data_IF_668292044029
#
_entry.id   IF_668292044029
#
_cell.length_a   1.000
_cell.length_b   1.000
_cell.length_c   1.000
_cell.angle_alpha   90.00
_cell.angle_beta   90.00
_cell.angle_gamma   90.00
#
_symmetry.space_group_name_H-M   'P 1'
#
loop_
_entity.id
_entity.type
_entity.pdbx_description
1 polymer ?
#
# COMPACT_ATOMS: atom_id res chain seq x y z
N UNK A 1 41.95 -7.18 43.01
CA UNK A 1 41.60 -8.08 44.45
C UNK A 1 39.65 -7.44 44.76
N UNK A 2 39.26 -8.35 44.56
CA UNK A 2 38.46 -9.25 45.67
C UNK A 2 37.27 -8.66 46.70
N UNK A 3 36.49 -8.74 46.85
CA UNK A 3 35.64 -9.79 46.60
C UNK A 3 33.96 -9.62 46.52
N UNK A 4 33.32 -9.75 45.76
CA UNK A 4 32.22 -11.31 45.90
C UNK A 4 31.06 -11.09 46.72
N UNK A 5 29.56 -10.89 46.63
CA UNK A 5 28.64 -11.53 47.07
C UNK A 5 28.04 -11.99 46.41
N UNK A 6 27.77 -13.77 46.94
CA UNK A 6 26.90 -14.36 46.44
C UNK A 6 25.54 -14.63 46.01
N UNK A 7 24.86 -15.13 45.05
CA UNK A 7 23.53 -15.41 45.22
C UNK A 7 23.50 -17.17 44.41
N UNK A 8 23.12 -17.99 45.37
CA UNK A 8 22.82 -18.77 44.74
C UNK A 8 22.34 -19.80 43.87
N UNK A 9 22.18 -20.68 42.69
CA UNK A 9 21.68 -21.45 42.60
C UNK A 9 20.54 -22.47 43.16
N UNK A 10 19.57 -22.65 42.31
CA UNK A 10 18.24 -23.53 42.51
C UNK A 10 18.15 -24.07 41.20
N UNK A 11 19.07 -25.12 40.25
CA UNK A 11 18.92 -25.75 38.91
C UNK A 11 17.66 -26.85 39.65
N UNK A 12 16.54 -27.32 38.99
CA UNK A 12 15.87 -28.38 39.61
C UNK A 12 15.44 -28.93 37.94
N UNK A 13 15.95 -30.17 38.31
CA UNK A 13 16.32 -31.55 36.90
C UNK A 13 14.86 -32.28 37.57
N UNK A 14 14.13 -32.97 36.30
CA UNK A 14 13.30 -33.94 36.55
C UNK A 14 13.48 -34.95 35.38
N UNK A 15 13.75 -36.04 35.56
CA UNK A 15 13.94 -37.05 35.29
C UNK A 15 12.89 -38.15 35.71
N UNK A 16 11.65 -38.90 34.79
CA UNK A 16 11.46 -40.37 35.04
C UNK A 16 10.70 -40.35 34.26
N UNK A 17 11.33 -42.03 33.45
CA UNK A 17 10.56 -43.06 32.43
C UNK A 17 9.24 -43.62 32.91
N UNK A 18 8.46 -43.90 31.75
CA UNK A 18 7.52 -44.82 31.90
C UNK A 18 6.32 -45.03 31.12
N UNK A 19 6.65 -45.88 29.57
CA UNK A 19 5.57 -46.72 28.91
C UNK A 19 4.28 -47.27 29.59
N UNK A 20 2.90 -47.41 29.11
CA UNK A 20 2.53 -48.47 28.50
C UNK A 20 0.94 -47.52 28.75
N UNK A 21 0.30 -47.85 27.28
CA UNK A 21 -0.95 -48.02 26.87
C UNK A 21 -1.94 -48.06 28.09
N UNK A 22 -3.15 -47.40 27.87
CA UNK A 22 -4.46 -48.08 27.21
C UNK A 22 -5.50 -46.70 27.60
N UNK A 23 -6.68 -47.31 26.57
CA UNK A 23 -7.42 -46.32 25.92
C UNK A 23 -8.71 -46.31 27.13
N UNK A 24 -8.74 -44.70 27.71
CA UNK A 24 -10.51 -44.85 28.48
C UNK A 24 -10.96 -43.26 27.90
N UNK A 25 -12.10 -43.85 27.04
CA UNK A 25 -12.97 -42.73 26.71
C UNK A 25 -13.79 -42.08 27.68
N UNK A 26 -13.48 -40.63 27.89
CA UNK A 26 -14.27 -40.10 28.83
C UNK A 26 -14.54 -38.62 28.66
N UNK A 27 -15.81 -38.47 27.90
CA UNK A 27 -16.42 -37.23 27.42
C UNK A 27 -16.62 -36.37 28.70
N UNK A 28 -16.08 -35.56 29.03
CA UNK A 28 -15.90 -34.37 29.89
C UNK A 28 -16.24 -32.48 28.74
N UNK A 29 -17.15 -32.20 28.61
CA UNK A 29 -17.79 -30.85 28.00
C UNK A 29 -17.04 -29.88 28.75
N UNK A 30 -16.91 -28.90 28.13
CA UNK A 30 -17.27 -27.22 28.07
C UNK A 30 -16.36 -26.92 29.35
N UNK A 31 -14.91 -25.85 28.98
CA UNK A 31 -15.10 -24.50 28.77
C UNK A 31 -13.67 -24.26 28.65
N UNK A 32 -13.65 -24.03 27.28
CA UNK A 32 -12.07 -22.79 26.88
C UNK A 32 -12.53 -21.61 26.60
N UNK A 33 -12.52 -20.64 27.11
CA UNK A 33 -12.93 -19.62 27.12
C UNK A 33 -11.76 -19.00 25.98
N UNK A 34 -12.10 -19.10 24.31
CA UNK A 34 -11.79 -17.94 23.19
C UNK A 34 -12.28 -16.64 23.20
N UNK A 35 -11.13 -15.92 23.19
CA UNK A 35 -11.30 -14.40 22.87
C UNK A 35 -11.98 -14.21 21.69
N UNK A 36 -12.92 -13.84 21.53
CA UNK A 36 -13.36 -13.86 19.59
C UNK A 36 -12.83 -12.60 19.39
N UNK A 37 -11.96 -12.95 18.35
CA UNK A 37 -11.64 -11.41 17.16
C UNK A 37 -12.88 -11.42 16.75
N UNK A 38 -13.35 -10.29 16.23
CA UNK A 38 -14.71 -9.69 15.19
C UNK A 38 -13.74 -10.04 14.01
N UNK A 39 -13.76 -11.06 13.44
CA UNK A 39 -13.26 -10.57 12.36
C UNK A 39 -14.32 -11.39 11.57
N UNK A 40 -14.95 -9.61 10.58
CA UNK A 40 -16.31 -9.85 9.45
C UNK A 40 -15.51 -10.60 8.41
N UNK A 41 -15.92 -12.15 8.36
CA UNK A 41 -16.15 -12.83 7.45
C UNK A 41 -16.60 -12.00 5.95
N UNK A 42 -15.51 -11.10 5.21
CA UNK A 42 -16.09 -11.09 3.67
C UNK A 42 -16.46 -12.46 3.07
N UNK A 43 -18.06 -12.73 2.91
CA UNK A 43 -18.37 -13.98 2.17
C UNK A 43 -18.45 -13.34 0.90
N UNK A 44 -17.74 -13.85 0.01
CA UNK A 44 -17.91 -13.40 -1.29
C UNK A 44 -18.72 -14.82 -2.31
N UNK A 45 -20.18 -13.82 -2.36
CA UNK A 45 -20.55 -14.24 -3.18
C UNK A 45 -20.46 -15.27 -3.94
N UNK A 46 -20.49 -16.46 -3.85
CA UNK A 46 -19.93 -17.16 -5.38
C UNK A 46 -20.84 -17.32 -5.97
N UNK A 47 -20.99 -16.18 -7.21
CA UNK A 47 -21.99 -16.45 -8.65
C UNK A 47 -21.40 -18.07 -9.13
N UNK A 48 -22.66 -18.78 -8.89
CA UNK A 48 -22.26 -20.00 -9.83
C UNK A 48 -22.00 -19.34 -11.58
N UNK A 49 -21.08 -19.34 -11.92
CA UNK A 49 -20.60 -19.15 -13.25
C UNK A 49 -19.33 -19.54 -13.90
N UNK A 50 -18.52 -19.79 -14.03
CA UNK A 50 -17.58 -20.47 -14.40
C UNK A 50 -17.25 -20.06 -15.63
N UNK A 51 -17.15 -19.23 -15.87
CA UNK A 51 -16.87 -19.17 -17.50
C UNK A 51 -15.69 -18.78 -17.07
N UNK A 52 -14.94 -20.31 -18.04
CA UNK A 52 -13.23 -20.44 -18.41
C UNK A 52 -13.19 -19.43 -19.69
N UNK A 53 -13.18 -17.97 -19.34
CA UNK A 53 -12.65 -17.27 -20.27
C UNK A 53 -10.86 -17.31 -20.39
N UNK A 54 -10.42 -17.95 -21.01
CA UNK A 54 -9.07 -17.91 -21.50
C UNK A 54 -8.56 -16.35 -20.90
N UNK A 55 -7.87 -16.39 -20.28
CA UNK A 55 -7.16 -15.12 -19.69
C UNK A 55 -5.99 -14.89 -20.70
N UNK A 56 -6.64 -13.92 -20.86
CA UNK A 56 -5.88 -13.14 -22.58
C UNK A 56 -4.20 -13.15 -21.85
N UNK A 57 -3.59 -13.68 -21.86
CA UNK A 57 -1.97 -13.67 -21.39
C UNK A 57 -1.42 -13.57 -22.78
N UNK A 58 -0.61 -12.61 -22.16
CA UNK A 58 0.64 -12.14 -23.21
C UNK A 58 2.03 -11.83 -22.31
N UNK A 59 3.46 -12.82 -22.82
CA UNK A 59 4.31 -12.98 -22.34
C UNK A 59 4.71 -11.76 -23.43
N UNK A 60 5.79 -10.68 -23.01
CA UNK A 60 6.73 -9.70 -23.47
C UNK A 60 7.77 -10.27 -24.37
N UNK A 61 7.30 -10.08 -25.95
CA UNK A 61 8.69 -10.19 -26.94
C UNK A 61 9.44 -9.04 -26.53
N UNK A 62 10.66 -9.86 -26.45
CA UNK A 62 12.11 -9.07 -26.13
C UNK A 62 12.66 -8.59 -27.21
N UNK A 63 12.92 -9.17 -28.18
CA UNK A 63 13.12 -8.78 -29.46
C UNK A 63 12.23 -7.87 -30.39
N UNK A 64 11.08 -7.90 -30.49
CA UNK A 64 9.94 -7.37 -30.84
C UNK A 64 10.22 -5.93 -30.32
N UNK A 65 10.92 -5.24 -28.92
CA UNK A 65 10.28 -4.70 -28.18
C UNK A 65 11.66 -3.66 -28.06
N UNK A 66 13.13 -4.32 -28.41
CA UNK A 66 14.24 -4.06 -28.17
C UNK A 66 14.30 -3.99 -26.73
N UNK A 67 13.76 -4.94 -25.86
CA UNK A 67 14.24 -4.84 -24.58
C UNK A 67 15.21 -6.09 -23.88
N UNK A 68 16.35 -5.79 -23.21
CA UNK A 68 17.27 -6.27 -22.63
C UNK A 68 17.19 -6.49 -21.19
N UNK A 69 17.46 -7.92 -20.78
CA UNK A 69 17.37 -8.85 -19.76
C UNK A 69 18.19 -9.63 -19.20
N UNK A 70 19.36 -8.60 -19.34
CA UNK A 70 21.17 -8.81 -18.81
C UNK A 70 21.79 -8.02 -18.30
N UNK A 71 21.10 -7.13 -17.76
CA UNK A 71 21.50 -5.92 -17.06
C UNK A 71 21.92 -4.71 -17.78
N UNK A 72 21.69 -4.67 -19.18
CA UNK A 72 22.27 -3.60 -19.85
C UNK A 72 21.17 -2.73 -20.86
N UNK A 73 22.00 -1.82 -21.47
CA UNK A 73 20.62 -0.91 -22.21
C UNK A 73 19.47 -0.42 -21.30
N UNK A 74 19.97 0.33 -20.37
CA UNK A 74 18.96 0.55 -19.90
C UNK A 74 17.75 1.59 -20.12
N UNK A 75 18.44 2.56 -21.12
CA UNK A 75 17.36 3.14 -22.34
C UNK A 75 16.49 2.95 -22.73
N UNK A 76 16.92 1.96 -23.41
CA UNK A 76 16.51 0.78 -24.82
C UNK A 76 15.21 -0.08 -23.62
N UNK A 77 15.62 -0.63 -22.40
CA UNK A 77 15.35 -1.24 -22.09
C UNK A 77 13.73 -0.87 -21.24
N UNK A 78 13.78 0.31 -20.89
CA UNK A 78 12.37 0.91 -20.10
C UNK A 78 11.76 1.74 -21.28
N UNK A 79 12.15 1.98 -22.44
CA UNK A 79 11.32 2.12 -23.43
C UNK A 79 10.31 1.38 -23.97
N UNK A 80 11.79 0.28 -24.17
CA UNK A 80 10.76 -1.11 -24.99
C UNK A 80 9.73 -1.72 -23.75
N UNK A 81 9.86 -1.30 -22.63
CA UNK A 81 8.84 -2.10 -21.72
C UNK A 81 7.68 -1.44 -21.83
N UNK A 82 7.68 -0.15 -21.92
CA UNK A 82 7.12 1.26 -21.99
C UNK A 82 5.62 0.72 -23.07
N UNK A 83 6.67 0.68 -24.57
CA UNK A 83 6.10 0.43 -25.70
C UNK A 83 5.17 -1.27 -25.98
N UNK A 84 6.31 -2.25 -24.72
CA UNK A 84 5.43 -3.65 -24.64
C UNK A 84 3.93 -3.49 -24.09
N UNK A 85 4.17 -2.65 -22.98
CA UNK A 85 2.64 -2.64 -22.37
C UNK A 85 1.42 -1.26 -22.67
N UNK A 86 1.97 -0.84 -23.58
CA UNK A 86 1.37 0.46 -24.48
C UNK A 86 0.64 -0.78 -25.35
N UNK A 87 1.61 -2.03 -26.20
CA UNK A 87 0.90 -2.84 -27.11
C UNK A 87 0.29 -3.85 -26.35
N UNK A 88 0.22 -3.95 -25.23
CA UNK A 88 -0.40 -5.10 -24.38
C UNK A 88 -1.91 -4.38 -24.37
N UNK A 89 -2.25 -3.12 -23.88
CA UNK A 89 -3.22 -2.37 -23.49
C UNK A 89 -4.10 -2.24 -24.69
N UNK A 90 -3.35 -1.82 -25.92
CA UNK A 90 -3.39 -1.61 -27.14
C UNK A 90 -5.09 -3.19 -27.18
N UNK A 91 -4.16 -4.20 -27.32
CA UNK A 91 -4.73 -5.07 -27.34
C UNK A 91 -6.03 -6.45 -26.34
N UNK A 92 -6.30 -5.41 -25.42
CA UNK A 92 -6.48 -5.79 -24.24
C UNK A 92 -6.32 -6.90 -23.78
N UNK A 93 -5.29 -7.14 -23.41
CA UNK A 93 -4.31 -8.50 -22.83
C UNK A 93 -4.52 -8.39 -20.83
N UNK A 94 -5.61 -9.27 -20.12
CA UNK A 94 -5.86 -9.65 -18.83
C UNK A 94 -4.67 -10.05 -18.11
N UNK A 95 -3.58 -10.52 -18.69
CA UNK A 95 -2.61 -10.88 -18.19
C UNK A 95 -0.73 -10.96 -18.78
N UNK A 96 0.05 -9.89 -18.54
CA UNK A 96 1.10 -10.01 -19.15
C UNK A 96 2.54 -10.40 -17.88
N UNK A 97 2.96 -10.76 -18.44
CA UNK A 97 3.93 -12.27 -18.37
C UNK A 97 5.70 -11.56 -19.08
N UNK A 98 6.34 -11.53 -17.59
CA UNK A 98 7.95 -10.80 -18.01
C UNK A 98 8.57 -11.92 -17.90
N UNK A 99 9.74 -12.59 -19.36
CA UNK A 99 10.13 -13.39 -19.12
C UNK A 99 11.29 -13.20 -18.29
N UNK A 100 12.19 -14.23 -17.42
CA UNK A 100 12.93 -14.33 -16.14
C UNK A 100 14.15 -13.20 -17.03
N UNK A 101 14.41 -12.06 -15.97
CA UNK A 101 16.26 -11.97 -16.23
C UNK A 101 16.32 -10.73 -15.54
N UNK A 102 17.62 -10.15 -15.52
CA UNK A 102 17.37 -8.56 -14.92
C UNK A 102 17.31 -7.41 -16.27
N UNK A 103 16.71 -6.58 -15.76
CA UNK A 103 16.30 -5.44 -16.51
C UNK A 103 16.79 -4.69 -16.48
N UNK A 104 17.56 -3.64 -16.19
CA UNK A 104 18.26 -2.34 -15.80
C UNK A 104 16.90 -1.14 -17.00
N UNK A 105 16.82 -0.51 -15.62
CA UNK A 105 15.50 0.43 -15.90
C UNK A 105 16.33 2.06 -16.05
N UNK A 106 16.03 2.90 -17.11
CA UNK A 106 16.39 4.06 -16.57
C UNK A 106 16.05 5.04 -16.15
N UNK A 107 16.82 5.86 -15.25
CA UNK A 107 16.87 6.52 -14.20
C UNK A 107 16.00 7.89 -14.51
N UNK A 108 15.92 8.22 -15.69
CA UNK A 108 15.34 9.12 -16.38
C UNK A 108 14.03 8.72 -16.40
N UNK A 109 13.57 7.47 -17.62
CA UNK A 109 12.71 6.41 -18.26
C UNK A 109 12.50 5.38 -16.81
N UNK A 110 11.08 5.97 -16.06
CA UNK A 110 10.61 4.85 -15.34
C UNK A 110 9.59 3.84 -15.94
N UNK A 111 9.46 3.14 -15.91
CA UNK A 111 8.58 1.44 -16.14
C UNK A 111 6.74 2.53 -15.94
N UNK A 112 6.26 3.02 -16.80
CA UNK A 112 4.96 3.74 -16.33
C UNK A 112 3.52 2.88 -16.79
N UNK A 113 2.66 2.32 -15.46
CA UNK A 113 1.79 1.32 -15.75
C UNK A 113 0.43 2.57 -16.17
N UNK A 114 -0.03 2.70 -16.39
CA UNK A 114 -1.73 3.04 -17.23
C UNK A 114 -2.55 2.09 -17.53
N UNK A 115 -2.49 1.04 -17.13
CA UNK A 115 -3.33 0.09 -17.51
C UNK A 115 -4.72 -0.34 -16.74
N UNK A 116 -5.80 -0.83 -17.33
CA UNK A 116 -6.92 -1.77 -16.30
C UNK A 116 -6.94 -3.15 -16.44
N UNK A 117 -7.69 -3.54 -15.86
CA UNK A 117 -7.85 -4.97 -15.27
C UNK A 117 -7.15 -6.07 -15.98
N UNK A 118 -5.91 -5.66 -15.33
CA UNK A 118 -4.79 -6.66 -15.73
C UNK A 118 -3.76 -6.91 -14.03
N UNK A 119 -3.09 -8.43 -14.82
CA UNK A 119 -2.56 -8.96 -13.65
C UNK A 119 -1.28 -8.52 -14.41
N UNK A 120 -0.04 -7.95 -13.89
CA UNK A 120 1.53 -7.45 -14.61
C UNK A 120 2.54 -8.94 -13.12
N UNK A 121 2.40 -10.36 -14.25
CA UNK A 121 3.45 -11.12 -13.59
C UNK A 121 4.68 -10.98 -14.05
N UNK A 122 6.12 -10.04 -12.84
CA UNK A 122 7.01 -10.14 -13.11
C UNK A 122 7.91 -11.46 -12.99
N UNK A 123 7.18 -12.20 -12.96
CA UNK A 123 7.63 -14.11 -12.95
C UNK A 123 9.13 -14.34 -12.60
N UNK A 124 9.56 -13.37 -11.43
CA UNK A 124 10.97 -13.33 -10.71
C UNK A 124 12.05 -12.34 -11.41
N UNK A 125 11.44 -11.67 -12.74
CA UNK A 125 12.68 -10.42 -13.14
C UNK A 125 12.90 -9.51 -11.94
N UNK A 126 14.32 -9.12 -12.43
CA UNK A 126 14.34 -7.84 -11.20
C UNK A 126 14.52 -6.59 -12.25
N UNK A 127 13.86 -5.48 -11.73
CA UNK A 127 13.91 -4.77 -12.46
C UNK A 127 14.88 -3.56 -11.96
N UNK A 128 15.81 -3.36 -11.96
CA UNK A 128 17.43 -2.66 -11.44
C UNK A 128 17.39 -1.26 -12.17
N UNK A 129 17.14 -0.33 -11.39
CA UNK A 129 17.51 1.26 -11.71
C UNK A 129 19.13 1.21 -12.21
N UNK A 130 19.69 1.39 -13.27
CA UNK A 130 20.70 2.42 -13.74
C UNK A 130 21.75 3.19 -12.35
N UNK A 131 22.32 2.96 -12.10
CA UNK A 131 23.56 3.53 -11.46
C UNK A 131 23.72 4.99 -11.90
N UNK A 132 23.36 5.87 -10.76
CA UNK A 132 23.27 7.35 -11.38
C UNK A 132 23.66 8.26 -10.07
N UNK A 133 23.54 9.47 -9.39
CA UNK A 133 23.54 10.57 -8.63
C UNK A 133 22.51 11.21 -8.41
N UNK A 134 21.34 10.79 -9.62
CA UNK A 134 20.44 11.72 -9.20
C UNK A 134 19.55 12.00 -7.79
N UNK A 135 19.06 13.21 -7.25
CA UNK A 135 18.24 13.31 -6.27
C UNK A 135 16.96 12.20 -6.52
N UNK A 136 16.04 12.02 -7.29
CA UNK A 136 14.84 11.50 -7.54
C UNK A 136 14.81 10.52 -8.68
N UNK A 137 14.70 9.42 -8.48
CA UNK A 137 14.03 8.35 -9.49
C UNK A 137 13.12 8.00 -9.57
N UNK A 138 12.35 6.77 -10.17
CA UNK A 138 11.84 5.81 -9.76
C UNK A 138 11.39 4.44 -10.52
N UNK A 139 11.54 3.50 -10.33
CA UNK A 139 11.92 2.65 -11.03
C UNK A 139 10.56 2.11 -11.99
N UNK A 140 9.14 2.19 -11.30
CA UNK A 140 7.83 2.09 -11.65
C UNK A 140 7.19 3.01 -10.66
N UNK A 141 6.27 3.45 -11.86
CA UNK A 141 4.85 4.31 -11.68
C UNK A 141 3.85 3.09 -12.05
N UNK A 142 3.24 3.74 -11.24
CA UNK A 142 1.23 3.47 -11.61
C UNK A 142 0.40 4.72 -11.21
N UNK A 143 0.20 5.18 -12.59
CA UNK A 143 -0.16 6.44 -12.66
C UNK A 143 -1.97 6.49 -12.68
N UNK A 144 -2.35 7.49 -12.61
CA UNK A 144 -4.01 7.98 -12.50
C UNK A 144 -4.31 7.57 -13.66
N UNK A 145 -5.73 7.11 -13.95
CA UNK A 145 -6.44 6.33 -14.88
C UNK A 145 -6.05 4.73 -14.80
N UNK A 146 -5.17 4.33 -14.17
CA UNK A 146 -4.72 2.91 -14.06
C UNK A 146 -6.24 2.37 -13.05
N UNK A 147 -6.56 0.78 -13.15
CA UNK A 147 -8.01 0.74 -12.51
C UNK A 147 -7.49 -0.77 -12.29
N UNK A 148 -7.76 -1.76 -11.28
CA UNK A 148 -7.82 -2.90 -11.37
C UNK A 148 -6.48 -3.77 -11.60
N UNK A 149 -5.44 -3.29 -11.23
CA UNK A 149 -4.35 -3.65 -11.25
C UNK A 149 -3.06 -4.72 -10.09
N UNK A 150 -3.19 -5.74 -10.51
CA UNK A 150 -2.24 -6.81 -9.41
C UNK A 150 -0.53 -6.67 -10.49
N UNK A 151 0.21 -6.47 -9.69
CA UNK A 151 1.33 -6.22 -9.74
C UNK A 151 2.14 -7.55 -8.66
N UNK A 152 2.74 -8.30 -9.71
CA UNK A 152 3.20 -9.33 -8.65
C UNK A 152 4.20 -9.96 -9.07
N UNK A 153 5.20 -10.97 -8.11
CA UNK A 153 6.48 -11.80 -8.11
C UNK A 153 7.94 -11.45 -8.89
N UNK A 154 8.29 -10.20 -8.32
CA UNK A 154 9.51 -9.52 -9.23
C UNK A 154 9.99 -8.86 -7.78
N UNK A 155 11.02 -8.56 -8.33
CA UNK A 155 12.03 -7.66 -7.62
C UNK A 155 12.24 -6.38 -8.08
N UNK A 156 12.48 -5.25 -7.23
CA UNK A 156 12.52 -3.93 -7.55
C UNK A 156 14.13 -3.61 -6.82
N UNK A 157 15.04 -3.15 -7.37
CA UNK A 157 15.95 -2.95 -6.93
C UNK A 157 16.90 -1.57 -7.46
N UNK A 158 17.06 -0.81 -6.24
CA UNK A 158 17.64 0.86 -6.28
C UNK A 158 19.28 0.16 -6.60
N UNK A 159 20.12 1.57 -6.83
CA UNK A 159 21.49 1.53 -6.81
C UNK A 159 21.88 1.82 -5.37
N UNK A 160 21.55 2.28 -4.31
CA UNK A 160 22.11 2.77 -3.08
C UNK A 160 23.91 2.25 -2.94
N UNK A 161 24.14 1.04 -3.44
CA UNK A 161 25.35 0.74 -3.10
C UNK A 161 26.25 1.55 -4.33
N UNK A 162 26.25 1.71 -5.24
CA UNK A 162 26.58 2.02 -6.50
C UNK A 162 26.20 3.41 -6.60
N UNK A 163 25.31 3.84 -6.29
CA UNK A 163 25.05 5.19 -6.12
C UNK A 163 25.68 6.61 -6.19
N UNK A 164 26.21 7.65 -6.46
CA UNK A 164 26.83 8.90 -6.90
C UNK A 164 26.24 9.81 -5.83
N UNK A 165 26.16 9.58 -4.50
CA UNK A 165 25.75 10.51 -3.49
C UNK A 165 27.06 12.25 -3.50
N UNK A 166 27.79 12.33 -4.24
CA UNK A 166 28.74 13.54 -3.81
C UNK A 166 28.65 14.70 -5.53
N UNK A 167 28.37 13.77 -6.40
CA UNK A 167 27.75 15.24 -7.32
C UNK A 167 27.07 16.04 -6.92
N UNK A 168 26.05 15.24 -6.69
CA UNK A 168 24.46 16.67 -6.38
C UNK A 168 24.85 16.37 -4.83
N UNK A 169 24.36 17.56 -3.64
CA UNK A 169 25.22 18.00 -2.91
C UNK A 169 23.60 18.45 -1.77
N UNK A 170 22.68 17.46 -1.96
CA UNK A 170 21.41 17.24 -1.47
C UNK A 170 20.85 15.83 -0.64
N UNK A 171 19.70 15.92 0.23
CA UNK A 171 19.12 14.99 0.41
C UNK A 171 18.63 13.55 -1.10
N UNK A 172 19.33 12.35 -1.39
CA UNK A 172 18.79 11.65 -2.17
C UNK A 172 17.63 10.79 -1.68
N UNK A 173 16.48 11.37 -1.20
CA UNK A 173 15.45 10.84 -0.38
C UNK A 173 14.56 10.39 -1.56
N UNK A 174 14.59 10.73 -2.54
CA UNK A 174 13.48 10.65 -3.62
C UNK A 174 13.64 9.59 -4.66
N UNK A 175 14.82 8.63 -4.34
CA UNK A 175 14.84 7.67 -5.00
C UNK A 175 14.02 6.56 -4.77
N UNK A 176 12.90 6.25 -5.44
CA UNK A 176 11.79 5.20 -5.00
C UNK A 176 11.64 4.07 -6.28
N UNK A 177 11.60 2.79 -5.36
CA UNK A 177 11.43 1.70 -5.69
C UNK A 177 9.72 1.60 -6.95
N UNK A 178 9.12 2.24 -6.25
CA UNK A 178 7.20 1.88 -7.09
C UNK A 178 6.84 2.84 -6.16
N UNK A 179 6.20 3.73 -6.90
CA UNK A 179 5.21 5.17 -6.94
C UNK A 179 3.83 4.88 -7.21
N UNK A 180 3.27 5.29 -6.62
CA UNK A 180 1.86 5.00 -6.81
C UNK A 180 1.11 6.40 -7.13
N UNK A 181 1.15 6.84 -8.08
CA UNK A 181 0.57 8.25 -8.91
C UNK A 181 -1.17 8.42 -8.91
N UNK A 182 -1.64 7.54 -8.07
CA UNK A 182 -3.06 7.60 -7.79
C UNK A 182 -3.30 6.13 -8.68
N UNK A 183 -4.59 5.87 -9.34
CA UNK A 183 -5.34 4.81 -9.65
C UNK A 183 -6.26 4.24 -8.53
N UNK A 184 -6.93 3.47 -8.95
CA UNK A 184 -8.38 2.49 -8.06
C UNK A 184 -7.87 1.12 -8.25
N UNK A 185 -8.06 0.06 -7.28
CA UNK A 185 -8.28 -0.87 -6.79
C UNK A 185 -6.81 -1.47 -7.69
N UNK A 186 -5.51 -1.64 -6.52
CA UNK A 186 -4.38 -1.42 -6.91
C UNK A 186 -3.78 -2.62 -5.55
N UNK A 187 -3.54 -3.75 -6.38
CA UNK A 187 -2.57 -4.32 -5.71
C UNK A 187 -1.23 -4.93 -5.89
N UNK A 188 -0.26 -4.66 -4.74
CA UNK A 188 1.25 -5.38 -5.31
C UNK A 188 1.56 -6.70 -4.09
N UNK A 189 1.47 -7.80 -4.79
CA UNK A 189 1.62 -8.76 -3.95
C UNK A 189 2.88 -9.90 -4.63
N UNK A 190 3.53 -10.43 -3.72
CA UNK A 190 4.85 -10.91 -3.35
C UNK A 190 6.00 -10.13 -4.30
N UNK A 191 6.22 -8.68 -3.78
CA UNK A 191 6.98 -8.35 -4.38
C UNK A 191 8.30 -7.69 -3.12
N UNK A 192 9.73 -7.67 -3.97
CA UNK A 192 10.00 -7.65 -3.07
C UNK A 192 11.07 -6.32 -3.85
N UNK A 193 11.39 -4.88 -3.17
CA UNK A 193 11.90 -3.76 -3.14
C UNK A 193 12.62 -3.60 -2.23
N UNK A 194 13.58 -3.40 -2.67
CA UNK A 194 15.39 -3.34 -1.68
C UNK A 194 16.40 -2.54 -2.42
N UNK A 195 17.46 -1.78 -1.64
CA UNK A 195 18.40 -1.15 -1.99
C UNK A 195 18.34 0.40 -3.11
N UNK A 196 16.97 0.98 -3.05
CA UNK A 196 16.74 2.30 -3.39
C UNK A 196 17.19 3.47 -2.28
N UNK A 197 17.82 4.58 -2.90
CA UNK A 197 18.05 5.36 -1.68
C UNK A 197 17.16 6.57 -0.96
N UNK A 198 16.01 6.28 -1.09
CA UNK A 198 14.77 6.69 -0.74
C UNK A 198 13.66 5.85 -0.52
N UNK A 199 12.44 5.96 -1.02
CA UNK A 199 11.37 5.07 -0.20
C UNK A 199 10.78 3.87 -1.20
N UNK A 200 10.64 2.81 -0.15
CA UNK A 200 10.68 1.50 -1.58
C UNK A 200 10.03 1.82 -1.76
N UNK A 201 8.71 1.87 -1.07
CA UNK A 201 7.01 2.11 -1.64
C UNK A 201 6.66 4.15 -1.39
N UNK A 202 6.44 4.30 -2.52
CA UNK A 202 6.02 6.07 -2.12
C UNK A 202 4.26 6.00 -2.94
N UNK A 203 3.26 6.69 -2.01
CA UNK A 203 1.82 7.01 -2.62
C UNK A 203 1.67 8.53 -3.30
N UNK A 204 1.06 8.57 -3.76
CA UNK A 204 0.27 10.15 -3.72
C UNK A 204 -1.06 10.19 -4.08
N UNK A 205 -1.74 11.50 -4.54
CA UNK A 205 -3.10 10.42 -4.43
C UNK A 205 -3.75 11.51 -6.24
N UNK A 206 -2.61 11.42 -7.05
CA UNK A 206 -3.07 11.46 -8.22
C UNK A 206 -3.48 12.62 -8.76
N UNK A 207 -4.48 12.69 -9.96
CA UNK A 207 -4.99 14.03 -10.52
C UNK A 207 -6.06 14.68 -9.58
N UNK A 208 -6.36 14.75 -8.19
CA UNK A 208 -7.07 15.80 -7.47
C UNK A 208 -8.55 15.32 -7.68
N UNK A 209 -8.98 14.59 -8.70
CA UNK A 209 -10.33 15.23 -9.10
C UNK A 209 -11.42 14.55 -8.12
N UNK A 210 -11.48 13.65 -7.39
CA UNK A 210 -11.97 13.25 -6.10
C UNK A 210 -11.73 13.42 -4.91
N UNK A 211 -10.53 14.36 -4.46
CA UNK A 211 -10.16 14.46 -3.74
C UNK A 211 -10.86 15.83 -3.07
N UNK A 212 -11.75 15.51 -1.69
CA UNK A 212 -11.79 16.73 -0.48
C UNK A 212 -10.59 17.26 -0.19
N UNK A 213 -11.10 18.61 -0.25
CA UNK A 213 -10.03 19.72 0.41
C UNK A 213 -9.73 19.28 2.15
N UNK A 214 -8.40 19.44 2.06
CA UNK A 214 -7.83 19.54 3.30
C UNK A 214 -7.70 20.38 4.47
N UNK A 215 -8.80 19.44 5.94
CA UNK A 215 -9.10 20.20 7.07
C UNK A 215 -7.66 20.76 7.61
N UNK A 216 -7.44 22.53 7.65
CA UNK A 216 -6.52 22.50 8.38
C UNK A 216 -6.91 23.06 9.52
N UNK A 217 -6.02 23.48 10.50
CA UNK A 217 -5.91 23.64 11.98
C UNK A 217 -7.00 25.48 11.84
N UNK A 218 -7.16 26.06 11.12
CA UNK A 218 -7.85 26.90 11.31
C UNK A 218 -9.35 27.24 10.67
N UNK A 219 -9.57 26.13 9.87
CA UNK A 219 -10.66 25.80 10.04
C UNK A 219 -11.41 24.83 11.19
N UNK A 220 -11.01 24.86 12.03
CA UNK A 220 -11.50 24.28 13.18
C UNK A 220 -11.57 25.10 14.27
N UNK A 221 -12.86 24.97 15.21
CA UNK A 221 -13.09 25.87 16.31
C UNK A 221 -13.28 25.30 17.61
N UNK A 222 -13.30 25.70 18.98
CA UNK A 222 -14.29 25.23 20.48
C UNK A 222 -16.00 25.22 19.53
N UNK A 223 -16.08 24.00 19.73
CA UNK A 223 -17.78 23.73 19.58
C UNK A 223 -18.20 22.03 19.90
N UNK A 224 -19.49 22.10 20.03
CA UNK A 224 -19.70 20.58 19.50
C UNK A 224 -21.13 20.61 18.44
N UNK A 225 -21.22 19.60 17.84
CA UNK A 225 -22.42 19.34 17.12
C UNK A 225 -23.95 18.67 18.28
N UNK A 226 -24.51 19.05 17.82
CA UNK A 226 -26.41 18.19 18.57
C UNK A 226 -26.11 17.02 17.80
N UNK A 227 -26.85 15.92 18.67
CA UNK A 227 -27.58 15.01 18.00
C UNK A 227 -28.58 15.20 16.50
N UNK A 228 -28.69 16.72 16.85
CA UNK A 228 -30.03 16.78 15.33
C UNK A 228 -29.27 17.35 14.23
N UNK A 229 -27.49 17.41 14.57
CA UNK A 229 -27.03 17.85 13.91
C UNK A 229 -26.75 19.92 13.77
N UNK A 230 -26.92 20.41 15.26
CA UNK A 230 -26.93 21.79 14.80
C UNK A 230 -26.02 22.05 15.75
N UNK A 231 -24.97 22.72 15.13
CA UNK A 231 -23.58 23.68 15.48
C UNK A 231 -24.17 24.07 17.15
N UNK A 232 -23.42 23.62 18.25
CA UNK A 232 -23.43 24.40 19.56
C UNK A 232 -22.08 24.94 19.93
N UNK A 233 -22.06 25.73 20.77
CA UNK A 233 -21.32 26.15 21.88
C UNK A 233 -20.69 25.18 22.84
N UNK A 234 -19.26 24.31 22.77
CA UNK A 234 -18.88 23.76 23.76
C UNK A 234 -17.26 24.41 23.73
N UNK A 235 -16.77 24.23 25.52
CA UNK A 235 -15.12 24.32 25.54
C UNK A 235 -15.02 22.27 25.48
N UNK A 236 -15.26 21.62 25.24
CA UNK A 236 -14.71 20.55 25.61
C UNK A 236 -14.32 19.72 24.08
N UNK A 237 -14.79 20.42 23.63
CA UNK A 237 -14.52 19.72 21.95
C UNK A 237 -13.95 20.76 20.71
N UNK A 238 -13.98 20.45 19.48
CA UNK A 238 -13.44 21.23 18.61
C UNK A 238 -14.32 19.97 17.60
N UNK A 239 -15.07 21.40 16.50
CA UNK A 239 -15.46 20.63 14.79
C UNK A 239 -15.07 22.07 14.25
N UNK A 240 -15.34 21.31 13.21
CA UNK A 240 -15.25 22.09 11.81
C UNK A 240 -16.26 23.68 11.75
N UNK A 241 -15.60 24.56 11.36
CA UNK A 241 -16.09 25.87 11.20
C UNK A 241 -17.12 25.74 10.41
N UNK A 242 -17.09 25.18 9.36
CA UNK A 242 -18.27 25.37 8.13
C UNK A 242 -18.46 23.55 7.89
N UNK A 243 -19.12 23.29 7.29
CA UNK A 243 -19.40 21.90 6.37
C UNK A 243 -18.59 22.06 5.28
N UNK A 244 -18.75 20.50 5.14
CA UNK A 244 -17.76 20.39 3.78
C UNK A 244 -18.48 19.89 3.06
N UNK A 245 -17.96 20.13 1.78
CA UNK A 245 -19.00 19.48 0.23
C UNK A 245 -18.17 18.32 -0.08
N UNK A 246 -18.50 17.14 0.24
CA UNK A 246 -17.79 15.62 -0.13
C UNK A 246 -18.53 14.91 -0.92
N UNK A 247 -19.46 15.68 -2.03
CA UNK A 247 -19.93 15.15 -3.31
C UNK A 247 -19.35 14.41 -4.38
N UNK A 248 -17.44 14.83 -4.13
CA UNK A 248 -17.09 13.99 -5.25
C UNK A 248 -16.28 12.66 -4.41
N UNK A 249 -16.41 12.72 -3.25
CA UNK A 249 -15.83 11.13 -2.45
C UNK A 249 -16.67 9.89 -2.88
N UNK A 250 -17.57 10.36 -3.79
CA UNK A 250 -19.03 9.00 -3.84
C UNK A 250 -19.05 8.31 -2.78
N UNK A 251 -19.15 7.18 -2.75
CA UNK A 251 -20.08 6.54 -1.11
C UNK A 251 -18.87 5.80 -0.18
N UNK A 252 -17.75 6.41 -0.59
CA UNK A 252 -16.79 6.45 0.65
C UNK A 252 -16.07 7.70 1.10
N UNK A 253 -15.61 8.13 2.11
CA UNK A 253 -14.82 8.96 2.41
C UNK A 253 -13.75 8.52 3.78
N UNK A 254 -12.60 8.85 3.48
CA UNK A 254 -11.34 9.07 4.40
C UNK A 254 -11.14 10.19 4.98
N UNK A 255 -11.06 10.68 6.39
CA UNK A 255 -10.24 11.56 7.16
C UNK A 255 -9.22 10.91 7.95
N UNK A 256 -8.05 11.56 7.23
CA UNK A 256 -6.46 10.63 7.99
C UNK A 256 -5.61 12.33 7.93
N UNK A 257 -4.96 11.94 9.12
CA UNK A 257 -3.41 13.04 8.98
C UNK A 257 -2.60 12.74 8.21
N UNK A 258 -2.39 13.69 6.83
CA UNK A 258 -1.79 13.78 5.74
C UNK A 258 0.33 13.53 6.75
N UNK A 259 1.00 12.51 6.04
CA UNK A 259 2.06 12.38 6.89
C UNK A 259 2.15 11.86 8.19
N UNK A 260 1.20 11.46 8.95
CA UNK A 260 0.90 10.49 10.03
C UNK A 260 2.06 10.03 10.72
N UNK A 261 3.07 9.54 10.23
CA UNK A 261 4.43 9.18 10.30
C UNK A 261 5.57 10.61 10.91
N UNK A 262 4.94 11.66 10.59
CA UNK A 262 5.43 12.84 11.08
C UNK A 262 5.02 12.51 12.90
N UNK A 263 3.89 12.45 13.27
CA UNK A 263 2.92 12.32 14.55
C UNK A 263 2.06 13.03 13.91
N UNK A 264 1.43 13.53 15.27
CA UNK A 264 -0.17 14.28 14.79
C UNK A 264 -0.55 15.12 16.05
N UNK A 265 0.59 16.57 15.76
CA UNK A 265 0.62 17.67 16.47
C UNK A 265 -0.58 18.33 16.84
N UNK A 266 -1.83 18.48 15.62
CA UNK A 266 -2.86 19.01 16.21
C UNK A 266 -4.47 18.49 16.38
N UNK A 267 -4.63 17.22 15.62
CA UNK A 267 -5.51 16.48 15.85
C UNK A 267 -5.18 14.74 16.19
N UNK A 268 -4.80 15.13 17.90
CA UNK A 268 -4.24 14.32 18.62
C UNK A 268 -5.55 12.66 18.73
N UNK A 269 -6.64 13.17 18.74
CA UNK A 269 -7.35 11.83 19.17
C UNK A 269 -7.56 11.52 17.61
N UNK A 270 -7.93 10.06 17.61
CA UNK A 270 -8.03 9.16 16.61
C UNK A 270 -9.43 8.87 15.88
N UNK A 271 -10.28 9.23 17.30
CA UNK A 271 -11.99 8.82 17.34
C UNK A 271 -12.69 10.71 16.74
N UNK A 272 -12.77 10.51 15.67
CA UNK A 272 -14.01 11.68 15.29
C UNK A 272 -15.48 10.84 15.06
N UNK A 273 -16.42 12.31 15.23
CA UNK A 273 -17.82 11.94 14.51
C UNK A 273 -17.90 12.78 13.55
N UNK A 274 -18.76 12.45 12.45
CA UNK A 274 -19.14 12.77 11.46
C UNK A 274 -20.22 13.08 11.05
N UNK A 275 -20.49 14.21 11.01
CA UNK A 275 -21.82 14.42 10.62
C UNK A 275 -22.49 14.72 9.64
N UNK A 276 -23.92 14.24 8.75
CA UNK A 276 -23.72 14.49 7.12
C UNK A 276 -25.12 14.86 7.07
N UNK A 277 -24.77 15.93 6.19
CA UNK A 277 -26.23 16.68 5.66
C UNK A 277 -26.76 16.74 4.28
N UNK A 278 -27.78 16.59 3.79
CA UNK A 278 -28.20 16.59 2.18
C UNK A 278 -27.93 17.89 1.46
N UNK A 279 -28.28 18.00 0.32
CA UNK A 279 -28.05 19.31 -0.49
C UNK A 279 -28.93 20.46 0.03
N UNK A 280 -29.68 20.46 0.82
CA UNK A 280 -30.36 21.25 1.36
C UNK A 280 -30.03 21.84 2.78
N UNK A 281 -29.19 20.95 3.16
CA UNK A 281 -28.10 21.27 4.76
C UNK A 281 -29.31 20.96 5.79
N UNK A 282 -30.49 19.77 5.62
CA UNK A 282 -30.63 18.93 6.21
C UNK A 282 -30.21 17.99 6.95
N UNK A 283 -30.02 18.05 7.99
CA UNK A 283 -29.14 16.24 8.55
C UNK A 283 -30.14 15.55 8.83
N UNK A 284 -28.87 14.41 8.41
CA UNK A 284 -29.33 12.94 7.59
C UNK A 284 -28.82 11.85 8.78
N UNK A 285 -27.23 11.73 9.00
CA UNK A 285 -26.77 10.88 10.44
C UNK A 285 -25.49 11.28 10.96
N UNK A 286 -25.21 10.62 11.51
CA UNK A 286 -23.99 11.04 12.35
C UNK A 286 -23.28 9.56 12.66
N UNK A 287 -22.10 9.13 12.17
CA UNK A 287 -21.50 8.40 12.40
C UNK A 287 -20.10 8.11 13.18
N UNK A 288 -19.98 7.50 14.21
CA UNK A 288 -18.76 7.76 15.01
C UNK A 288 -17.68 7.12 14.35
N UNK A 289 -16.53 7.63 13.62
CA UNK A 289 -15.43 7.72 12.80
C UNK A 289 -14.00 7.14 13.29
N UNK A 290 -13.18 6.68 13.06
CA UNK A 290 -11.76 6.44 13.41
C UNK A 290 -10.64 7.36 12.00
N UNK A 291 -9.77 8.12 12.50
CA UNK A 291 -9.12 8.43 11.60
C UNK A 291 -7.90 7.24 10.90
N UNK A 292 -8.03 7.03 9.91
CA UNK A 292 -7.20 6.59 8.85
C UNK A 292 -5.90 6.83 9.11
#
# INVERSE_FOLDING_TARGET
MNNLNNYNTRRIKFFLWGVISLILICILINRIIFFESNDKEYSLQTSQGMDNSVENEYTIELDKFGIKNDATFAVETSKGINDALQYAKEKGYEKIVFPKGEYLISELNPVVIDLKNVVIDLNQATFQINTNGLEKYSIIQIVDGAENIRLTNGIIRGDKDTHDYKTIKTPHEWGCGIVFKGGKDLEMDNITVTNVTGYGIYTESGTNSNRFDAVYTKNVVSGSISESGIMIESNKNSRTKEVYNISKCGEQFELGYTLGYQGYPYLKNKEYTSYFYDENMNFVEKKDCIQF
#
